data_IF_405082537194
#
_entry.id   IF_405082537194
#
_cell.length_a   1.000
_cell.length_b   1.000
_cell.length_c   1.000
_cell.angle_alpha   90.00
_cell.angle_beta   90.00
_cell.angle_gamma   90.00
#
_symmetry.space_group_name_H-M   'P 1'
#
loop_
_entity.id
_entity.type
_entity.pdbx_description
1 polymer ?
#
# COMPACT_ATOMS: atom_id res chain seq x y z
N UNK A 1 -1.35 8.01 26.69
CA UNK A 1 -1.12 8.55 25.11
C UNK A 1 -1.79 7.17 23.82
N UNK A 2 -2.11 7.44 22.89
CA UNK A 2 -1.96 6.31 21.81
C UNK A 2 -0.88 6.06 21.29
N UNK A 3 0.31 6.71 21.37
CA UNK A 3 1.44 6.00 21.08
C UNK A 3 2.25 5.70 22.39
N UNK A 4 1.78 6.06 23.27
CA UNK A 4 2.43 4.90 24.38
C UNK A 4 2.22 3.61 24.53
N UNK A 5 0.91 3.73 23.92
CA UNK A 5 0.14 1.88 24.11
C UNK A 5 0.32 1.59 23.35
N UNK A 6 0.63 1.86 21.68
CA UNK A 6 0.69 1.14 20.94
C UNK A 6 1.82 1.47 19.82
N UNK A 7 2.90 2.13 19.86
CA UNK A 7 4.41 2.78 19.51
C UNK A 7 5.28 1.43 20.12
N UNK A 8 5.70 0.79 21.11
CA UNK A 8 6.44 -0.20 21.23
C UNK A 8 6.11 -1.53 21.16
N UNK A 9 4.83 -1.88 21.09
CA UNK A 9 4.26 -3.13 20.54
C UNK A 9 4.49 -2.98 18.95
N UNK A 10 3.91 -2.03 18.20
CA UNK A 10 4.42 -1.97 17.08
C UNK A 10 6.37 -2.22 16.79
N UNK A 11 7.20 -1.23 17.37
CA UNK A 11 8.39 -1.38 17.50
C UNK A 11 9.33 -3.05 17.70
N UNK A 12 8.38 -3.57 18.60
CA UNK A 12 9.24 -4.96 18.93
C UNK A 12 8.55 -5.83 17.68
N UNK A 13 7.91 -5.81 17.24
CA UNK A 13 6.74 -6.78 16.01
C UNK A 13 5.91 -7.74 16.93
N UNK A 14 5.33 -7.46 18.40
CA UNK A 14 4.53 -8.23 19.16
C UNK A 14 3.08 -7.78 18.78
N UNK A 15 2.86 -5.93 18.09
CA UNK A 15 1.76 -5.62 17.42
C UNK A 15 1.77 -5.54 16.26
N UNK A 16 0.60 -5.94 15.47
CA UNK A 16 0.89 -5.40 14.06
C UNK A 16 -0.48 -5.02 13.40
N UNK A 17 -0.22 -4.02 12.64
CA UNK A 17 -1.15 -2.53 12.34
C UNK A 17 -1.47 -2.53 10.95
N UNK A 18 -2.77 -2.23 10.34
CA UNK A 18 -2.91 -2.79 9.16
C UNK A 18 -3.58 -0.84 8.56
N UNK A 19 -3.53 -0.74 7.76
CA UNK A 19 -4.59 0.70 7.00
C UNK A 19 -5.61 -0.06 6.33
N UNK A 20 -6.94 0.28 6.71
CA UNK A 20 -7.97 0.23 6.00
C UNK A 20 -8.72 1.16 5.89
N UNK A 21 -8.32 1.31 4.96
CA UNK A 21 -8.80 2.88 3.67
C UNK A 21 -10.19 2.51 2.45
N UNK A 22 -9.61 0.91 1.91
CA UNK A 22 -10.48 0.93 0.72
C UNK A 22 -12.02 0.14 0.96
N UNK A 23 -12.95 0.75 -0.08
CA UNK A 23 -14.30 0.15 0.29
C UNK A 23 -14.53 -1.06 -1.00
N UNK A 24 -13.98 -1.46 -1.76
CA UNK A 24 -14.12 -1.87 -2.94
C UNK A 24 -13.12 -1.65 -4.03
N UNK A 25 -14.00 -1.79 -5.39
CA UNK A 25 -12.96 -1.13 -6.31
C UNK A 25 -13.45 0.35 -6.61
N UNK A 26 -11.83 0.77 -7.38
CA UNK A 26 -11.90 2.07 -7.42
C UNK A 26 -11.14 2.91 -6.34
N UNK A 27 -11.25 4.22 -6.46
CA UNK A 27 -10.02 5.11 -5.87
C UNK A 27 -11.11 5.45 -4.61
N UNK A 28 -10.50 5.33 -3.24
CA UNK A 28 -11.57 5.75 -1.90
C UNK A 28 -11.27 7.47 -2.01
N UNK A 29 -12.46 8.00 -1.64
CA UNK A 29 -12.33 9.34 -1.70
C UNK A 29 -13.14 9.98 -0.52
N UNK A 30 -12.68 11.27 0.29
CA UNK A 30 -13.81 11.58 1.17
C UNK A 30 -15.17 11.61 1.09
N UNK A 31 -15.50 11.48 -0.24
CA UNK A 31 -17.05 11.50 -0.81
C UNK A 31 -17.31 10.60 -0.52
N UNK A 32 -16.93 8.90 -1.16
CA UNK A 32 -16.95 7.98 -1.02
C UNK A 32 -17.09 6.61 -0.23
N UNK A 33 -16.31 7.75 1.28
CA UNK A 33 -16.98 6.57 2.47
C UNK A 33 -17.86 6.52 2.90
N UNK A 34 -17.95 5.08 3.06
CA UNK A 34 -19.69 4.81 4.10
C UNK A 34 -19.54 4.21 5.15
N UNK A 35 -18.23 3.70 5.85
CA UNK A 35 -17.53 3.44 6.96
C UNK A 35 -18.14 4.75 7.90
N UNK A 36 -18.72 4.59 9.28
CA UNK A 36 -19.05 5.64 9.98
C UNK A 36 -18.74 5.04 10.99
N UNK A 37 -18.49 6.22 11.76
CA UNK A 37 -17.82 6.52 13.38
C UNK A 37 -18.71 7.19 14.35
N UNK A 38 -19.16 6.55 14.60
CA UNK A 38 -20.47 7.56 16.07
C UNK A 38 -20.31 6.86 17.21
N UNK A 39 -19.76 8.13 18.06
CA UNK A 39 -19.20 8.32 19.26
C UNK A 39 -17.84 7.04 19.24
N UNK A 40 -17.81 6.12 20.03
CA UNK A 40 -17.03 5.28 19.75
C UNK A 40 -16.87 4.13 19.24
N UNK A 41 -17.89 3.58 18.32
CA UNK A 41 -18.63 2.72 17.65
C UNK A 41 -18.75 3.22 15.94
N UNK A 42 -17.78 1.67 15.55
CA UNK A 42 -17.48 1.69 14.14
C UNK A 42 -18.49 0.62 13.76
N UNK A 43 -18.96 1.27 12.48
CA UNK A 43 -19.75 0.43 11.39
C UNK A 43 -19.21 0.77 10.23
N UNK A 44 -19.62 -0.72 9.25
CA UNK A 44 -18.96 -0.43 7.87
C UNK A 44 -17.75 -1.56 7.46
N UNK A 45 -17.58 -1.78 6.13
CA UNK A 45 -16.25 -2.35 5.58
C UNK A 45 -15.41 -2.42 4.93
N UNK A 46 -14.66 -2.63 5.03
CA UNK A 46 -13.01 -2.05 4.63
C UNK A 46 -12.84 -3.32 3.37
N UNK A 47 -12.12 -3.25 2.35
CA UNK A 47 -12.01 -4.75 1.20
C UNK A 47 -11.52 -3.74 -0.03
N UNK A 48 -10.04 -4.46 -0.41
CA UNK A 48 -8.77 -5.10 0.57
C UNK A 48 -8.54 -4.45 1.13
N UNK A 49 -7.79 -5.22 2.63
CA UNK A 49 -7.11 -4.43 3.62
C UNK A 49 -5.68 -5.70 3.48
N UNK A 50 -4.79 -5.07 3.54
CA UNK A 50 -3.59 -6.12 3.41
C UNK A 50 -3.14 -6.25 4.68
N UNK A 51 -2.50 -7.37 4.67
CA UNK A 51 -2.56 -8.10 6.59
C UNK A 51 -3.36 -8.02 7.11
N UNK A 52 -5.07 -7.93 6.90
CA UNK A 52 -6.25 -7.68 7.61
C UNK A 52 -6.48 -8.81 8.66
N UNK A 53 -5.98 -10.34 8.22
CA UNK A 53 -6.57 -11.15 8.73
C UNK A 53 -5.28 -11.47 9.83
N UNK A 54 -4.19 -10.66 9.69
CA UNK A 54 -3.10 -11.09 10.91
C UNK A 54 -3.02 -9.79 11.60
N UNK A 55 -3.71 -9.03 11.28
CA UNK A 55 -3.20 -7.64 11.80
C UNK A 55 -3.91 -7.78 13.69
N UNK A 56 -3.69 -6.71 14.62
CA UNK A 56 -3.99 -6.91 15.68
C UNK A 56 -5.00 -5.52 15.90
N UNK A 57 -4.21 -4.42 15.32
CA UNK A 57 -5.04 -3.32 15.40
C UNK A 57 -5.56 -3.05 13.87
N UNK A 58 -6.05 -1.92 13.38
CA UNK A 58 -6.30 -1.26 12.32
C UNK A 58 -6.41 0.12 12.26
N UNK A 59 -5.96 0.95 11.94
CA UNK A 59 -6.41 2.51 11.71
C UNK A 59 -7.08 2.46 10.26
N UNK A 60 -8.55 2.98 10.21
CA UNK A 60 -9.58 3.16 9.55
C UNK A 60 -10.10 4.34 9.04
N UNK A 61 -10.25 4.70 7.90
CA UNK A 61 -10.91 5.98 7.63
C UNK A 61 -12.43 5.93 7.50
N UNK A 62 -13.21 6.92 7.96
CA UNK A 62 -14.51 6.53 8.61
C UNK A 62 -14.87 8.27 8.33
N UNK A 63 -16.01 8.60 8.20
CA UNK A 63 -16.96 9.32 8.52
C UNK A 63 -17.15 9.84 9.77
N UNK A 64 -17.30 10.93 10.54
CA UNK A 64 -17.92 11.21 11.93
C UNK A 64 -19.46 11.19 11.70
N UNK A 65 -19.94 11.54 12.66
CA UNK A 65 -21.25 11.76 12.99
C UNK A 65 -21.67 12.97 11.83
N UNK A 66 -20.98 14.32 12.01
CA UNK A 66 -21.14 15.24 11.59
C UNK A 66 -21.14 15.37 9.66
N UNK A 67 -20.30 14.00 9.16
CA UNK A 67 -20.26 13.95 7.82
C UNK A 67 -18.24 13.87 7.72
N UNK A 68 -18.03 14.91 8.45
CA UNK A 68 -16.59 14.96 8.32
C UNK A 68 -15.90 13.28 8.43
N UNK A 69 -14.60 13.88 7.49
CA UNK A 69 -13.76 12.40 7.64
C UNK A 69 -13.11 12.64 8.83
N UNK A 70 -12.96 11.33 9.08
CA UNK A 70 -11.82 11.11 10.55
C UNK A 70 -11.55 9.66 10.43
N UNK A 71 -10.04 9.58 11.02
CA UNK A 71 -9.31 8.17 10.94
C UNK A 71 -9.81 7.56 12.59
N UNK A 72 -9.72 5.97 12.48
CA UNK A 72 -9.86 5.81 14.24
C UNK A 72 -9.13 4.86 14.01
N UNK A 73 -8.84 4.35 15.28
CA UNK A 73 -7.86 3.29 15.72
C UNK A 73 -8.91 1.94 16.40
N UNK A 74 -8.82 1.08 15.82
CA UNK A 74 -9.94 0.08 16.25
C UNK A 74 -8.77 -1.24 16.30
N UNK A 75 -8.88 -2.05 17.48
CA UNK A 75 -8.28 -3.64 17.86
C UNK A 75 -9.75 -4.69 17.24
N UNK A 76 -8.36 -5.48 16.47
CA UNK A 76 -9.30 -6.24 15.28
C UNK A 76 -9.85 -7.59 16.02
N UNK A 77 -9.26 -7.54 17.77
CA UNK A 77 -9.76 -9.10 18.19
C UNK A 77 -11.40 -8.74 19.16
N UNK A 78 -11.91 -8.57 18.42
CA UNK A 78 -13.39 -8.14 19.45
C UNK A 78 -14.72 -9.08 18.49
N UNK A 79 -15.58 -9.55 19.14
CA UNK A 79 -16.61 -10.41 18.28
C UNK A 79 -17.15 -9.15 17.28
N UNK A 80 -17.04 -8.46 17.53
CA UNK A 80 -18.04 -7.18 16.57
C UNK A 80 -17.18 -6.90 15.01
N UNK A 81 -16.05 -7.22 15.03
CA UNK A 81 -15.33 -7.42 14.33
C UNK A 81 -15.56 -8.72 13.49
N UNK A 82 -15.24 -8.85 12.06
CA UNK A 82 -15.40 -10.14 11.21
C UNK A 82 -14.65 -9.72 10.16
N UNK A 83 -13.30 -10.83 10.12
CA UNK A 83 -12.21 -10.62 9.32
C UNK A 83 -12.32 -12.11 8.43
N UNK A 84 -12.50 -12.00 6.63
CA UNK A 84 -12.90 -12.94 5.69
C UNK A 84 -11.55 -12.77 4.55
N UNK A 85 -10.42 -13.45 4.85
CA UNK A 85 -9.26 -13.68 4.04
C UNK A 85 -9.59 -13.60 2.69
N UNK A 86 -9.17 -12.94 1.53
CA UNK A 86 -9.45 -12.89 0.25
C UNK A 86 -8.10 -13.44 -0.49
N UNK A 87 -8.25 -14.38 -1.48
CA UNK A 87 -7.41 -15.32 -1.75
C UNK A 87 -7.05 -13.89 -3.23
N UNK A 88 -5.76 -13.99 -3.27
CA UNK A 88 -5.73 -13.08 -4.63
C UNK A 88 -4.51 -13.97 -5.29
N UNK A 89 -3.99 -13.24 -6.43
CA UNK A 89 -2.89 -14.35 -6.87
C UNK A 89 -1.23 -13.86 -6.65
N UNK A 90 -1.11 -12.72 -5.73
CA UNK A 90 0.30 -13.02 -5.10
C UNK A 90 0.02 -13.37 -3.48
N UNK A 91 0.81 -14.37 -3.29
CA UNK A 91 0.54 -14.99 -2.19
C UNK A 91 1.56 -14.91 -1.07
N UNK A 92 2.53 -13.77 -1.49
CA UNK A 92 3.75 -12.95 -0.47
C UNK A 92 2.94 -12.46 0.38
N UNK A 93 1.83 -11.47 0.05
CA UNK A 93 1.04 -10.54 1.35
C UNK A 93 -0.16 -10.84 1.30
N UNK A 94 -0.90 -10.82 2.38
CA UNK A 94 -2.46 -12.14 3.24
C UNK A 94 -2.84 -10.45 3.05
N UNK A 95 -4.79 -10.71 2.18
CA UNK A 95 -5.70 -9.80 2.35
C UNK A 95 -6.66 -10.39 2.79
N UNK A 96 -7.77 -9.00 3.46
CA UNK A 96 -9.02 -9.58 4.11
C UNK A 96 -10.49 -8.35 3.75
N UNK A 97 -11.28 -9.02 4.16
CA UNK A 97 -12.24 -7.75 4.48
C UNK A 97 -12.31 -8.13 5.69
N UNK A 98 -12.48 -6.19 6.13
CA UNK A 98 -13.01 -6.34 7.80
C UNK A 98 -14.24 -5.88 7.58
N UNK A 99 -15.17 -6.15 8.34
CA UNK A 99 -16.58 -5.66 8.77
C UNK A 99 -16.94 -5.42 10.07
N UNK A 100 -17.21 -3.95 10.14
CA UNK A 100 -17.33 -3.80 11.29
C UNK A 100 -19.35 -3.40 11.95
N UNK A 101 -19.27 -4.40 12.74
CA UNK A 101 -20.77 -4.17 13.47
C UNK A 101 -20.62 -3.74 14.88
N UNK A 102 -20.99 -2.14 14.69
CA UNK A 102 -20.83 -1.66 15.37
C UNK A 102 -19.45 -1.72 16.83
N UNK A 103 -18.42 -2.00 16.08
CA UNK A 103 -17.00 -2.10 17.09
C UNK A 103 -16.42 -1.24 17.96
N UNK A 104 -15.86 -1.54 19.14
CA UNK A 104 -15.07 -0.68 19.72
C UNK A 104 -13.96 0.18 19.21
N UNK A 105 -13.82 1.52 18.66
CA UNK A 105 -12.73 2.17 18.26
C UNK A 105 -12.42 3.59 18.86
N UNK A 106 -11.70 4.13 18.58
CA UNK A 106 -11.04 5.35 19.45
C UNK A 106 -10.86 5.99 18.15
N UNK A 107 -11.32 7.44 17.86
CA UNK A 107 -10.70 8.53 16.93
C UNK A 107 -9.59 8.29 17.16
N UNK A 108 -8.18 8.51 16.37
CA UNK A 108 -7.14 8.44 16.19
C UNK A 108 -6.68 10.45 16.45
N UNK A 109 -5.70 10.53 17.34
CA UNK A 109 -5.19 11.51 18.14
C UNK A 109 -6.68 12.81 18.63
N UNK A 110 -6.74 13.63 17.89
CA UNK A 110 -7.62 14.82 18.74
C UNK A 110 -9.23 14.11 17.82
N UNK A 111 -9.42 13.22 17.08
CA UNK A 111 -10.24 13.09 16.48
C UNK A 111 -10.67 14.00 14.99
N UNK A 112 -9.50 14.96 15.00
CA UNK A 112 -9.81 16.11 13.91
C UNK A 112 -8.95 15.68 13.01
N UNK A 113 -9.02 14.68 11.74
CA UNK A 113 -7.84 14.60 10.94
C UNK A 113 -8.33 14.87 9.55
N UNK A 114 -8.39 15.53 8.92
CA UNK A 114 -8.17 15.95 7.67
C UNK A 114 -7.92 15.17 6.53
N UNK A 115 -8.84 15.21 5.70
CA UNK A 115 -8.36 14.36 4.25
C UNK A 115 -6.94 14.70 3.65
N UNK A 116 -6.68 15.89 3.63
CA UNK A 116 -5.51 16.44 2.72
C UNK A 116 -3.54 15.55 3.79
N UNK A 117 -4.19 15.11 5.21
CA UNK A 117 -2.88 14.74 5.92
C UNK A 117 -3.02 12.91 5.59
N UNK A 118 -4.71 12.63 4.98
CA UNK A 118 -4.52 11.18 4.63
C UNK A 118 -3.87 11.08 3.25
N UNK A 119 -4.31 12.37 2.21
CA UNK A 119 -3.58 12.01 1.11
C UNK A 119 -2.10 11.78 0.93
N UNK A 120 -1.59 13.00 2.13
CA UNK A 120 -0.14 12.75 2.20
C UNK A 120 0.32 11.26 2.59
N UNK A 121 -0.19 11.00 3.74
CA UNK A 121 0.14 9.55 3.76
C UNK A 121 0.33 8.46 2.78
N UNK A 122 -0.80 8.75 2.28
CA UNK A 122 -0.68 7.66 0.72
C UNK A 122 0.45 8.04 -0.60
N UNK A 123 0.64 9.66 -0.89
CA UNK A 123 1.64 9.74 -1.09
C UNK A 123 2.90 9.40 -0.58
N UNK A 124 3.47 9.58 0.75
CA UNK A 124 4.29 8.39 1.25
C UNK A 124 4.49 6.64 0.73
N UNK A 125 3.58 6.17 0.87
CA UNK A 125 2.90 4.89 0.58
C UNK A 125 3.16 4.87 -0.91
N UNK A 126 2.82 5.24 -1.53
CA UNK A 126 3.14 5.61 -2.77
C UNK A 126 4.78 5.52 -3.65
N UNK A 127 5.48 6.38 -2.79
CA UNK A 127 6.86 6.46 -3.02
C UNK A 127 7.23 5.66 -2.63
N UNK A 128 7.34 4.58 -1.25
CA UNK A 128 7.62 3.08 -0.72
C UNK A 128 7.57 2.35 -1.93
N UNK A 129 6.10 1.99 -1.89
CA UNK A 129 6.10 0.60 -2.75
C UNK A 129 6.59 1.33 -4.36
N UNK A 130 7.14 1.99 -4.92
CA UNK A 130 7.48 2.46 -6.04
C UNK A 130 9.12 1.51 -6.05
N UNK A 131 9.25 1.81 -4.87
CA UNK A 131 11.20 1.67 -4.16
C UNK A 131 10.52 -0.13 -4.53
N UNK A 132 10.07 -0.80 -3.48
CA UNK A 132 9.27 -2.05 -3.62
C UNK A 132 9.49 -2.64 -5.42
N UNK A 133 8.48 -2.13 -5.63
CA UNK A 133 8.34 -2.58 -7.27
C UNK A 133 9.75 -2.63 -7.95
N UNK A 134 10.37 -1.36 -8.02
CA UNK A 134 11.51 -1.21 -8.39
C UNK A 134 12.71 -2.33 -8.29
N UNK A 135 12.96 -2.58 -7.04
CA UNK A 135 13.61 -3.69 -6.47
C UNK A 135 13.03 -5.51 -7.36
N UNK A 136 11.60 -5.71 -7.43
CA UNK A 136 11.27 -6.54 -7.67
C UNK A 136 11.14 -6.70 -9.29
N UNK A 137 11.25 -5.85 -10.00
CA UNK A 137 11.49 -5.60 -11.49
C UNK A 137 13.08 -5.72 -11.88
N UNK A 138 14.04 -4.89 -10.85
CA UNK A 138 15.78 -4.93 -11.40
C UNK A 138 16.02 -6.71 -11.13
N UNK A 139 15.47 -7.73 -10.25
CA UNK A 139 15.32 -8.92 -9.75
C UNK A 139 15.06 -9.53 -11.14
N UNK A 140 13.67 -9.44 -11.41
CA UNK A 140 13.09 -9.99 -12.29
C UNK A 140 13.83 -9.63 -13.92
N UNK A 141 14.44 -8.62 -14.06
CA UNK A 141 15.69 -8.71 -15.45
C UNK A 141 16.98 -9.38 -15.36
N UNK A 142 17.31 -9.54 -14.23
CA UNK A 142 18.16 -10.14 -13.28
C UNK A 142 18.38 -11.46 -14.19
N UNK A 143 17.44 -11.92 -13.75
CA UNK A 143 17.17 -13.41 -13.89
C UNK A 143 16.37 -13.50 -15.13
N UNK A 144 16.10 -12.91 -16.20
CA UNK A 144 15.42 -13.04 -17.01
C UNK A 144 16.72 -12.64 -17.83
N UNK A 145 17.98 -12.30 -18.30
CA UNK A 145 19.60 -12.41 -18.52
C UNK A 145 19.63 -13.41 -18.19
N UNK A 146 20.05 -13.91 -17.39
CA UNK A 146 20.64 -14.78 -16.81
C UNK A 146 20.47 -16.10 -17.09
N UNK A 147 18.88 -16.34 -17.88
CA UNK A 147 18.32 -17.18 -18.35
C UNK A 147 18.75 -17.65 -19.56
N UNK A 148 18.68 -15.92 -20.30
CA UNK A 148 18.86 -16.24 -21.45
C UNK A 148 20.34 -16.09 -22.04
N UNK A 149 21.17 -16.25 -21.08
CA UNK A 149 22.67 -16.90 -21.55
C UNK A 149 22.68 -18.09 -21.35
N UNK A 150 21.54 -18.37 -20.62
CA UNK A 150 22.16 -20.15 -19.94
C UNK A 150 21.16 -20.73 -20.95
N UNK A 151 20.07 -20.85 -21.45
CA UNK A 151 19.09 -21.40 -22.00
C UNK A 151 19.07 -21.69 -23.29
N UNK A 152 19.65 -22.23 -24.02
CA UNK A 152 19.84 -22.86 -25.85
C UNK A 152 18.75 -23.14 -25.94
N UNK A 153 18.62 -22.84 -27.66
CA UNK A 153 17.73 -23.53 -28.39
C UNK A 153 17.74 -22.72 -29.81
N UNK A 154 17.97 -24.24 -31.04
CA UNK A 154 18.13 -23.74 -32.40
C UNK A 154 19.85 -23.70 -32.26
N UNK A 155 20.69 -24.27 -31.24
CA UNK A 155 22.14 -24.21 -31.17
C UNK A 155 22.46 -23.23 -30.75
N UNK A 156 22.16 -22.27 -30.30
CA UNK A 156 22.50 -21.37 -29.45
C UNK A 156 21.80 -20.42 -28.34
N UNK A 157 22.52 -19.98 -27.36
CA UNK A 157 21.86 -19.13 -26.30
C UNK A 157 20.26 -18.11 -26.86
N UNK A 158 19.47 -18.10 -26.14
CA UNK A 158 18.80 -17.47 -26.69
C UNK A 158 18.62 -16.26 -26.63
N UNK A 159 19.44 -15.78 -25.66
CA UNK A 159 20.29 -14.28 -25.48
C UNK A 159 20.76 -14.03 -27.07
N UNK A 160 21.55 -14.69 -27.30
CA UNK A 160 22.28 -14.62 -29.16
C UNK A 160 20.88 -13.79 -29.83
N UNK A 161 19.38 -14.16 -29.61
CA UNK A 161 18.20 -13.40 -30.45
C UNK A 161 17.81 -12.54 -30.57
N UNK A 162 17.72 -11.74 -31.34
CA UNK A 162 17.77 -9.69 -31.39
C UNK A 162 16.52 -9.93 -31.04
N UNK A 163 15.72 -10.55 -30.80
CA UNK A 163 14.11 -10.41 -30.58
C UNK A 163 14.37 -10.36 -28.93
N UNK A 164 15.06 -11.23 -28.62
CA UNK A 164 15.17 -11.60 -26.61
C UNK A 164 16.19 -10.21 -26.21
N UNK A 165 16.82 -9.96 -27.15
CA UNK A 165 18.09 -8.41 -26.64
C UNK A 165 17.05 -7.54 -26.61
N UNK A 166 16.41 -7.29 -27.68
CA UNK A 166 15.30 -6.02 -27.52
C UNK A 166 14.47 -5.88 -26.40
N UNK A 167 13.99 -6.99 -26.23
CA UNK A 167 12.80 -7.10 -24.69
C UNK A 167 13.88 -6.72 -23.72
N UNK A 168 14.75 -7.27 -22.93
CA UNK A 168 15.45 -7.09 -22.47
C UNK A 168 15.89 -5.52 -22.05
N UNK A 169 16.50 -4.97 -23.29
CA UNK A 169 16.78 -3.76 -23.50
C UNK A 169 16.18 -2.94 -23.04
N UNK A 170 14.90 -3.25 -23.42
CA UNK A 170 13.39 -2.49 -23.27
C UNK A 170 12.74 -2.63 -21.90
N UNK A 171 13.27 -3.51 -21.14
CA UNK A 171 12.84 -3.70 -20.06
C UNK A 171 13.77 -3.05 -18.87
N UNK A 172 14.89 -3.08 -19.47
CA UNK A 172 16.10 -2.33 -18.66
C UNK A 172 16.11 -0.90 -19.14
N UNK A 173 15.23 -0.40 -19.79
CA UNK A 173 14.97 1.00 -20.00
C UNK A 173 13.97 1.88 -18.99
N UNK A 174 12.78 0.80 -19.15
CA UNK A 174 11.93 1.16 -18.09
C UNK A 174 12.32 1.17 -16.26
N UNK A 175 13.14 0.38 -16.12
CA UNK A 175 13.62 -0.06 -14.96
C UNK A 175 14.61 1.04 -14.57
N UNK A 176 15.10 1.89 -15.40
CA UNK A 176 16.49 2.72 -15.36
C UNK A 176 15.19 4.04 -15.29
N UNK A 177 14.10 4.71 -15.85
CA UNK A 177 12.69 5.58 -15.81
C UNK A 177 12.21 5.21 -14.14
N UNK A 178 12.13 4.19 -14.14
CA UNK A 178 11.60 3.72 -12.71
C UNK A 178 12.68 4.36 -11.45
N UNK A 179 13.43 4.20 -11.59
CA UNK A 179 14.77 4.19 -10.92
C UNK A 179 14.43 5.84 -10.70
N UNK A 180 14.88 6.97 -11.90
CA UNK A 180 15.09 8.11 -11.44
C UNK A 180 13.55 8.49 -10.92
N UNK A 181 12.20 8.03 -11.16
CA UNK A 181 11.68 8.62 -10.88
C UNK A 181 11.01 8.61 -9.36
N UNK A 182 11.60 7.08 -9.26
CA UNK A 182 11.43 6.85 -7.83
C UNK A 182 12.44 7.82 -6.49
N UNK A 183 13.76 8.31 -7.24
CA UNK A 183 14.89 9.35 -6.36
C UNK A 183 13.93 10.45 -6.42
N UNK A 184 13.16 10.64 -7.83
CA UNK A 184 12.88 12.11 -7.49
C UNK A 184 11.60 12.33 -6.23
N UNK A 185 10.87 10.95 -5.96
CA UNK A 185 9.88 10.71 -4.96
C UNK A 185 10.39 11.02 -3.90
N UNK A 186 11.67 10.11 -3.50
CA UNK A 186 12.32 10.33 -2.07
C UNK A 186 12.64 11.24 -1.86
N UNK A 187 13.36 11.97 -2.64
CA UNK A 187 13.79 13.46 -2.66
C UNK A 187 12.49 14.64 -2.19
N UNK A 188 11.50 14.09 -2.78
CA UNK A 188 10.20 15.46 -2.94
C UNK A 188 9.94 15.17 -1.15
N UNK A 189 9.87 13.33 -0.83
CA UNK A 189 9.28 13.67 1.16
C UNK A 189 10.62 13.65 1.37
N UNK A 190 11.83 13.52 1.60
CA UNK A 190 12.88 14.22 2.25
C UNK A 190 12.83 15.76 2.28
N UNK A 191 12.64 16.51 1.95
CA UNK A 191 12.77 17.94 1.74
C UNK A 191 11.18 18.13 1.73
N UNK A 192 10.06 17.60 1.69
CA UNK A 192 9.00 18.02 2.29
C UNK A 192 8.47 18.86 1.34
N UNK A 193 8.47 18.55 -0.19
CA UNK A 193 8.39 19.66 -1.16
C UNK A 193 7.07 19.72 -1.83
N UNK A 194 6.74 20.97 -2.45
CA UNK A 194 4.96 20.77 -2.93
C UNK A 194 4.88 19.99 -3.49
N UNK A 195 5.75 20.05 -4.86
CA UNK A 195 5.69 18.89 -5.58
C UNK A 195 5.53 17.67 -5.25
N UNK A 196 5.54 17.14 -4.16
CA UNK A 196 5.14 15.71 -3.61
C UNK A 196 4.18 14.58 -4.25
N UNK A 197 3.07 15.34 -4.19
CA UNK A 197 2.02 14.37 -4.80
C UNK A 197 2.12 14.39 -6.34
N UNK A 198 2.97 15.22 -7.25
CA UNK A 198 3.17 14.25 -8.06
C UNK A 198 4.42 14.11 -8.81
N UNK A 199 5.23 14.21 -7.75
CA UNK A 199 6.33 12.76 -7.80
C UNK A 199 5.82 11.55 -7.12
N UNK A 200 5.28 11.64 -6.12
CA UNK A 200 4.92 10.27 -5.70
C UNK A 200 3.64 9.57 -6.93
N UNK A 201 3.32 10.57 -7.54
CA UNK A 201 2.39 9.96 -8.80
C UNK A 201 3.35 9.04 -9.95
N UNK A 202 4.12 10.00 -9.66
CA UNK A 202 5.40 10.04 -11.56
C UNK A 202 6.38 8.68 -11.00
N UNK A 203 6.49 8.65 -9.64
CA UNK A 203 7.43 7.36 -9.33
C UNK A 203 6.30 6.44 -9.18
N UNK A 204 4.77 6.28 -8.56
CA UNK A 204 4.22 5.10 -8.98
C UNK A 204 4.11 4.60 -10.21
N UNK A 205 3.62 5.28 -10.97
CA UNK A 205 3.59 5.07 -12.85
C UNK A 205 4.33 4.46 -13.35
N UNK A 206 6.15 5.04 -12.91
CA UNK A 206 6.61 4.51 -13.72
C UNK A 206 7.18 2.98 -13.56
N UNK A 207 7.12 2.75 -11.34
CA UNK A 207 7.45 1.40 -11.45
C UNK A 207 6.62 0.07 -11.79
N UNK A 208 5.24 0.72 -12.19
CA UNK A 208 4.16 -0.09 -12.40
C UNK A 208 4.71 -0.85 -13.89
N UNK A 209 5.04 0.41 -14.72
CA UNK A 209 5.36 -0.10 -16.35
C UNK A 209 6.67 -0.25 -16.17
N UNK A 210 7.64 -0.39 -15.65
CA UNK A 210 9.15 -1.59 -15.01
C UNK A 210 8.47 -3.06 -15.13
#
# INVERSE_FOLDING_TARGET
>A
SQKQRWLPGLASGETIATLAHAEGAGQTTAKSLTASLSGDSLTGAKKPVADGAAANIAIVTTTAGDGSVTLCLVELDQGTVVRTPIQTLDFSRGHATLEFNNASAEPLGNGTIHWSSFESLLDRAAVLMAWEQLGIADKALEQACDYAQQRYAFGRAIGSFQAIKHKLAGMYVKNALARSNAYHGAWALASDSDTRPLAASTARVASIQA
#
